data_IF_584741273609
#
_entry.id   IF_584741273609
#
_cell.length_a   1.000
_cell.length_b   1.000
_cell.length_c   1.000
_cell.angle_alpha   90.00
_cell.angle_beta   90.00
_cell.angle_gamma   90.00
#
_symmetry.space_group_name_H-M   'P 1'
#
loop_
_entity.id
_entity.type
_entity.pdbx_description
1 polymer ?
#
# COMPACT_ATOMS: atom_id res chain seq x y z
N UNK A 1 53.81 19.52 14.61
CA UNK A 1 53.52 19.12 13.45
C UNK A 1 51.94 19.08 13.98
N UNK A 2 51.01 19.75 13.23
CA UNK A 2 49.60 20.12 13.29
C UNK A 2 48.72 18.85 13.18
N UNK A 3 47.62 19.24 13.42
CA UNK A 3 46.58 18.04 13.43
C UNK A 3 46.13 17.82 11.91
N UNK A 4 46.05 16.58 12.11
CA UNK A 4 45.82 15.84 10.23
C UNK A 4 44.89 16.29 9.82
N UNK A 5 44.62 16.84 8.29
CA UNK A 5 43.68 17.34 7.50
C UNK A 5 42.74 16.20 7.04
N UNK A 6 42.98 15.31 8.06
CA UNK A 6 42.08 14.22 7.40
C UNK A 6 40.30 14.28 7.97
N UNK A 7 41.09 14.85 9.04
CA UNK A 7 39.16 14.66 10.45
C UNK A 7 38.35 15.95 9.69
N UNK A 8 38.68 16.61 9.30
CA UNK A 8 38.20 17.70 8.56
C UNK A 8 37.59 17.72 7.31
N UNK A 9 38.22 16.58 6.55
CA UNK A 9 37.67 16.09 5.06
C UNK A 9 36.62 14.89 5.27
N UNK A 10 36.26 14.57 6.60
CA UNK A 10 35.88 13.28 6.84
C UNK A 10 33.85 14.34 7.61
N UNK A 11 34.60 15.10 8.47
CA UNK A 11 33.49 15.90 9.14
C UNK A 11 32.68 16.41 7.81
N UNK A 12 33.83 16.99 6.69
CA UNK A 12 32.96 17.47 5.32
C UNK A 12 32.12 16.89 4.52
N UNK A 13 32.62 15.39 4.44
CA UNK A 13 31.75 14.44 3.54
C UNK A 13 30.33 13.65 4.89
N UNK A 14 30.22 13.81 5.74
CA UNK A 14 29.46 13.65 6.43
C UNK A 14 28.09 14.97 5.99
N UNK A 15 28.45 15.99 6.32
CA UNK A 15 27.89 17.00 6.00
C UNK A 15 27.24 17.33 4.88
N UNK A 16 28.13 16.61 3.71
CA UNK A 16 27.79 16.52 2.41
C UNK A 16 26.80 15.06 2.26
N UNK A 17 26.72 14.60 2.67
CA UNK A 17 26.00 13.35 2.89
C UNK A 17 24.67 13.42 3.23
N UNK A 18 23.75 14.43 3.08
CA UNK A 18 23.05 15.38 4.09
C UNK A 18 21.87 14.26 4.08
N UNK A 19 21.23 14.66 5.54
CA UNK A 19 20.04 14.07 5.89
C UNK A 19 19.01 13.61 4.90
N UNK A 20 19.01 12.65 4.33
CA UNK A 20 17.79 12.73 2.91
C UNK A 20 16.85 12.25 3.85
N UNK A 21 15.44 13.14 4.22
CA UNK A 21 14.45 12.28 5.08
C UNK A 21 13.63 11.61 3.84
N UNK A 22 13.74 10.52 4.11
CA UNK A 22 12.94 9.54 3.86
C UNK A 22 12.27 9.56 4.31
N UNK A 23 10.65 9.54 3.43
CA UNK A 23 9.02 9.97 3.51
C UNK A 23 9.23 8.25 3.56
N UNK A 24 8.72 7.57 4.88
CA UNK A 24 8.45 5.77 4.77
C UNK A 24 6.83 5.89 4.53
N UNK A 25 5.95 6.62 4.74
CA UNK A 25 4.51 6.38 4.90
C UNK A 25 3.78 7.42 3.61
N UNK A 26 2.90 6.69 3.33
CA UNK A 26 1.83 7.51 2.24
C UNK A 26 1.36 8.91 3.08
N UNK A 27 0.74 9.76 2.33
CA UNK A 27 0.14 11.11 2.72
C UNK A 27 -1.44 10.58 3.54
N UNK A 28 -1.48 9.48 3.46
CA UNK A 28 -3.07 8.67 3.76
C UNK A 28 -3.05 8.71 5.54
N UNK A 29 -4.67 9.17 5.41
CA UNK A 29 -4.55 9.04 6.94
C UNK A 29 -6.28 8.23 7.51
N UNK A 30 -6.33 6.91 6.96
CA UNK A 30 -7.52 6.81 7.22
C UNK A 30 -8.40 5.45 7.97
N UNK A 31 -9.26 5.18 8.53
CA UNK A 31 -9.68 4.92 9.91
C UNK A 31 -9.81 3.78 9.52
N UNK A 32 -10.05 2.50 10.50
CA UNK A 32 -11.06 1.22 10.17
C UNK A 32 -12.46 1.17 9.90
N UNK A 33 -12.91 2.60 10.18
CA UNK A 33 -14.41 2.13 9.75
C UNK A 33 -14.40 2.40 8.32
N UNK A 34 -13.41 3.38 8.05
CA UNK A 34 -13.71 3.82 6.51
C UNK A 34 -13.51 2.92 5.36
N UNK A 35 -12.67 2.09 5.93
CA UNK A 35 -12.12 0.20 5.10
C UNK A 35 -13.61 -0.37 5.18
N UNK A 36 -14.45 -0.26 6.10
CA UNK A 36 -15.75 -1.26 6.23
C UNK A 36 -16.62 -0.90 4.97
N UNK A 37 -17.36 -1.94 4.35
CA UNK A 37 -18.44 -1.76 3.82
C UNK A 37 -17.89 -2.93 1.91
N UNK A 38 -18.85 -2.58 0.84
CA UNK A 38 -18.40 -2.38 -0.06
C UNK A 38 -17.35 -2.32 -1.22
N UNK A 39 -16.44 -3.00 -1.50
CA UNK A 39 -15.22 -2.29 -2.61
C UNK A 39 -15.74 -2.84 -3.77
N UNK A 40 -14.99 -2.25 -4.84
CA UNK A 40 -14.87 -2.79 -6.30
C UNK A 40 -13.73 -2.64 -7.10
N UNK A 41 -13.22 -4.01 -6.87
CA UNK A 41 -11.71 -4.15 -7.17
C UNK A 41 -11.87 -4.27 -8.86
N UNK A 42 -11.36 -3.18 -9.76
CA UNK A 42 -10.93 -3.62 -11.56
C UNK A 42 -9.78 -4.14 -11.42
N UNK A 43 -9.54 -5.27 -12.52
CA UNK A 43 -8.21 -5.93 -11.89
C UNK A 43 -7.98 -6.14 -13.47
N UNK A 44 -6.49 -5.89 -14.12
CA UNK A 44 -6.23 -5.93 -15.34
C UNK A 44 -5.79 -7.21 -15.44
N UNK A 45 -4.65 -7.46 -16.62
CA UNK A 45 -4.61 -8.80 -17.29
C UNK A 45 -4.41 -9.80 -16.07
N UNK A 46 -4.80 -11.00 -16.19
CA UNK A 46 -4.48 -12.40 -15.44
C UNK A 46 -3.95 -12.84 -15.73
N UNK A 47 -2.80 -13.23 -15.25
CA UNK A 47 -1.54 -14.40 -15.05
C UNK A 47 -0.34 -13.61 -15.49
N UNK A 48 0.01 -12.34 -14.95
CA UNK A 48 1.12 -12.00 -14.75
C UNK A 48 2.29 -11.89 -13.90
N UNK A 49 3.31 -12.34 -13.66
CA UNK A 49 4.35 -12.45 -12.89
C UNK A 49 4.87 -11.79 -11.78
N UNK A 50 5.44 -11.47 -10.82
CA UNK A 50 5.79 -10.68 -9.74
C UNK A 50 6.29 -9.64 -9.92
N UNK A 51 7.28 -9.30 -11.35
CA UNK A 51 7.86 -8.38 -11.98
C UNK A 51 6.43 -7.22 -12.85
N UNK A 52 5.58 -7.73 -12.63
CA UNK A 52 4.51 -6.71 -13.22
C UNK A 52 4.49 -5.09 -12.52
N UNK A 53 4.57 -4.17 -13.20
CA UNK A 53 4.25 -3.09 -12.72
C UNK A 53 3.50 -2.22 -12.95
N UNK A 54 2.62 -2.21 -11.74
CA UNK A 54 1.18 -1.87 -11.78
C UNK A 54 1.39 0.02 -11.34
N UNK A 55 2.71 0.56 -11.73
CA UNK A 55 2.42 1.88 -11.99
C UNK A 55 2.08 2.13 -13.43
N UNK A 56 2.21 1.31 -14.91
CA UNK A 56 2.02 1.49 -15.86
C UNK A 56 0.64 0.46 -16.07
N UNK A 57 -0.65 0.41 -14.97
CA UNK A 57 -1.47 -0.41 -15.42
C UNK A 57 -2.38 -0.28 -16.94
N UNK A 58 -2.87 -1.52 -17.45
CA UNK A 58 -3.36 -1.14 -18.82
C UNK A 58 -4.80 -1.00 -18.79
N UNK A 59 -5.85 -1.39 -19.12
CA UNK A 59 -6.70 -1.08 -19.11
C UNK A 59 -7.84 -2.35 -18.08
N UNK A 60 -8.63 -2.27 -17.02
CA UNK A 60 -9.25 -2.89 -16.48
C UNK A 60 -9.90 -4.05 -17.17
N UNK A 61 -9.64 -5.47 -17.14
CA UNK A 61 -10.45 -6.72 -17.71
C UNK A 61 -11.26 -7.27 -17.11
N UNK A 62 -11.33 -6.85 -15.71
CA UNK A 62 -12.23 -7.82 -14.72
C UNK A 62 -12.85 -7.10 -13.25
N UNK A 63 -13.90 -7.23 -13.03
CA UNK A 63 -14.48 -6.61 -11.63
C UNK A 63 -14.58 -7.86 -10.51
N UNK A 64 -13.86 -7.08 -9.98
CA UNK A 64 -14.23 -8.44 -8.30
C UNK A 64 -14.86 -7.44 -7.24
N UNK A 65 -16.31 -7.99 -6.59
CA UNK A 65 -16.94 -7.38 -5.60
C UNK A 65 -16.54 -7.81 -4.40
N UNK A 66 -16.10 -7.11 -3.71
CA UNK A 66 -15.84 -7.96 -1.90
C UNK A 66 -16.21 -7.17 -0.95
N UNK A 67 -16.62 -8.01 0.08
CA UNK A 67 -17.46 -6.86 1.16
C UNK A 67 -16.92 -7.33 2.20
N UNK A 68 -16.51 -6.02 3.06
CA UNK A 68 -15.47 -5.73 4.59
C UNK A 68 -16.74 -5.58 5.65
N UNK A 69 -16.62 -6.73 6.61
CA UNK A 69 -17.05 -6.99 7.39
C UNK A 69 -16.58 -6.45 9.26
N UNK A 70 -17.08 -6.00 10.26
CA UNK A 70 -16.33 -5.92 11.58
C UNK A 70 -16.29 -7.49 11.82
N UNK A 71 -15.24 -8.28 12.67
CA UNK A 71 -14.16 -7.44 12.92
C UNK A 71 -13.04 -7.61 11.71
N UNK A 72 -12.92 -8.73 11.50
CA UNK A 72 -11.85 -9.18 9.94
C UNK A 72 -12.92 -9.97 9.23
N UNK A 73 -13.74 -9.36 8.86
CA UNK A 73 -14.48 -10.67 7.94
C UNK A 73 -14.29 -10.54 6.03
N UNK A 74 -13.96 -11.04 4.93
CA UNK A 74 -14.20 -10.09 4.13
C UNK A 74 -14.89 -11.86 3.18
N UNK A 75 -16.07 -10.85 2.32
CA UNK A 75 -16.63 -12.26 1.89
C UNK A 75 -17.02 -11.36 0.41
N UNK A 76 -17.25 -12.59 -0.66
CA UNK A 76 -17.65 -12.07 -2.00
C UNK A 76 -19.31 -12.78 -2.23
N UNK A 77 -19.70 -12.09 -3.31
CA UNK A 77 -21.51 -12.11 -4.29
C UNK A 77 -21.24 -14.35 -4.50
N UNK A 78 -20.30 -14.92 -4.80
CA UNK A 78 -20.29 -16.68 -4.78
C UNK A 78 -20.39 -17.20 -3.08
N UNK A 79 -19.93 -16.57 -2.07
CA UNK A 79 -20.09 -16.85 -0.89
C UNK A 79 -18.86 -17.84 -0.09
N UNK A 80 -18.09 -17.64 -0.98
CA UNK A 80 -16.41 -17.79 -0.57
C UNK A 80 -16.19 -16.51 1.28
N UNK A 81 -15.61 -16.98 1.63
CA UNK A 81 -15.66 -16.17 2.98
C UNK A 81 -14.19 -16.28 3.23
N UNK A 82 -13.41 -14.67 3.99
CA UNK A 82 -11.59 -14.61 4.44
C UNK A 82 -11.14 -13.98 5.57
N UNK A 83 -10.48 -13.46 5.35
CA UNK A 83 -9.78 -12.05 6.24
C UNK A 83 -9.34 -11.04 5.56
N UNK A 84 -9.77 -10.12 6.35
CA UNK A 84 -8.69 -9.03 5.88
C UNK A 84 -8.59 -8.34 7.53
N UNK A 85 -7.39 -7.39 6.95
CA UNK A 85 -6.54 -6.40 8.28
C UNK A 85 -5.96 -4.85 7.25
N UNK A 86 -6.54 -4.04 8.52
CA UNK A 86 -6.33 -2.83 7.56
C UNK A 86 -4.35 -2.91 8.38
N UNK A 87 -3.99 -1.95 7.57
CA UNK A 87 -2.58 -1.84 7.69
C UNK A 87 -1.95 -0.09 8.01
N UNK A 88 -2.42 -0.11 9.65
CA UNK A 88 -2.22 1.19 10.45
C UNK A 88 -3.82 2.09 9.63
N UNK A 89 -3.08 3.21 8.93
CA UNK A 89 -3.90 4.17 8.24
C UNK A 89 -3.97 4.49 6.91
N UNK A 90 -2.74 3.26 6.22
CA UNK A 90 -2.32 3.35 5.04
C UNK A 90 -2.51 2.58 3.73
N UNK A 91 -3.15 1.80 4.17
CA UNK A 91 -4.00 0.62 3.38
C UNK A 91 -4.17 -0.65 4.16
N UNK A 92 -4.90 -1.69 2.83
CA UNK A 92 -5.28 -3.02 3.87
C UNK A 92 -4.72 -4.22 2.67
N UNK A 93 -4.79 -5.46 3.59
CA UNK A 93 -4.77 -7.08 3.29
C UNK A 93 -5.88 -7.26 3.45
N UNK A 94 -6.32 -8.15 1.65
CA UNK A 94 -7.77 -9.43 1.91
C UNK A 94 -6.98 -10.29 1.66
N UNK A 95 -7.50 -11.32 2.54
CA UNK A 95 -7.22 -12.86 2.27
C UNK A 95 -8.20 -13.87 1.88
N UNK A 96 -9.12 -14.03 0.36
CA UNK A 96 -10.05 -14.56 -0.02
C UNK A 96 -10.21 -15.35 -1.22
N UNK A 97 -10.49 -16.70 -1.10
CA UNK A 97 -10.26 -17.44 -2.28
C UNK A 97 -9.11 -17.78 -2.88
N UNK A 98 -8.24 -18.10 -2.30
CA UNK A 98 -6.67 -17.99 -2.72
C UNK A 98 -6.11 -16.95 -2.93
N UNK A 99 -6.53 -15.78 -3.25
CA UNK A 99 -5.52 -14.54 -3.32
C UNK A 99 -5.74 -13.89 -2.36
N UNK A 100 -4.52 -13.17 -2.67
CA UNK A 100 -4.34 -12.25 -1.54
C UNK A 100 -4.43 -10.51 -1.99
N UNK A 101 -5.19 -9.73 -1.64
CA UNK A 101 -5.53 -8.08 -2.36
C UNK A 101 -4.44 -7.10 -1.32
N UNK A 102 -3.87 -6.01 -1.90
CA UNK A 102 -3.06 -5.22 -1.41
C UNK A 102 -2.91 -4.27 -1.76
N UNK A 103 -3.39 -2.69 -1.33
CA UNK A 103 -3.45 -1.51 -1.70
C UNK A 103 -3.01 -0.61 -1.04
N UNK A 104 -3.00 0.45 -0.90
CA UNK A 104 -2.20 1.87 -0.41
C UNK A 104 -4.04 2.64 -0.38
N UNK A 105 -4.23 3.25 0.34
CA UNK A 105 -5.61 4.27 0.22
C UNK A 105 -4.91 5.36 -0.83
N UNK A 106 -6.12 5.74 -1.67
CA UNK A 106 -5.86 7.06 -2.10
C UNK A 106 -6.11 7.95 -1.41
N UNK A 107 -4.72 9.29 -1.86
CA UNK A 107 -4.20 10.22 -1.31
C UNK A 107 -5.96 11.60 -1.80
N UNK A 108 -6.92 11.09 -0.97
CA UNK A 108 -8.15 11.77 -1.04
C UNK A 108 -8.45 11.96 -0.07
N UNK A 109 -9.44 13.71 0.00
CA UNK A 109 -9.99 13.75 1.75
C UNK A 109 -11.48 12.45 1.69
N UNK A 110 -11.02 11.32 1.49
CA UNK A 110 -12.63 10.27 1.12
C UNK A 110 -11.57 9.10 1.11
N UNK A 111 -11.56 7.97 1.74
CA UNK A 111 -10.45 6.75 2.15
C UNK A 111 -11.60 5.40 0.59
N UNK A 112 -12.49 6.00 0.36
CA UNK A 112 -13.09 4.98 -0.14
C UNK A 112 -13.11 4.60 -1.44
N UNK A 113 -11.69 5.14 -1.85
CA UNK A 113 -11.67 4.93 -3.55
C UNK A 113 -10.18 4.63 -3.42
N UNK A 114 -9.38 3.18 -4.60
CA UNK A 114 -8.52 3.41 -4.76
C UNK A 114 -7.87 3.55 -5.96
#
# INVERSE_FOLDING_TARGET
MGPWPHSLLAGLLLLLCGVWTVRCDTPANCTYPDLLGTWVFQVGPVGSQRDINCSVMGPPEKKVVVHLKKLDTAYDDFGNSGHFTIIYNQGFEIVLNDYKWFAFFKVSFYCFEI
#
